data_IF_372171947758
#
_entry.id   IF_372171947758
#
_cell.length_a   1.000
_cell.length_b   1.000
_cell.length_c   1.000
_cell.angle_alpha   90.00
_cell.angle_beta   90.00
_cell.angle_gamma   90.00
#
_symmetry.space_group_name_H-M   'P 1'
#
loop_
_entity.id
_entity.type
_entity.pdbx_description
1 polymer ?
#
# COMPACT_ATOMS: atom_id res chain seq x y z
N UNK A 1 -7.97 -6.36 43.72
CA UNK A 1 -7.63 -5.46 43.73
C UNK A 1 -7.59 -5.27 41.97
N UNK A 2 -8.03 -4.45 41.30
CA UNK A 2 -8.21 -4.73 39.96
C UNK A 2 -6.90 -4.53 39.22
N UNK A 3 -6.43 -5.87 39.23
CA UNK A 3 -4.83 -5.80 37.71
C UNK A 3 -4.84 -4.91 36.43
N UNK A 4 -5.93 -4.11 35.93
CA UNK A 4 -5.83 -3.32 34.98
C UNK A 4 -4.86 -2.84 34.51
N UNK A 5 -3.95 -3.17 33.48
CA UNK A 5 -2.70 -2.41 33.15
C UNK A 5 -2.77 -0.67 33.27
N UNK A 6 -2.30 0.15 33.59
CA UNK A 6 -2.81 1.44 33.15
C UNK A 6 -2.45 1.29 31.50
N UNK A 7 -3.64 2.25 30.94
CA UNK A 7 -3.87 2.91 29.77
C UNK A 7 -2.40 3.67 29.56
N UNK A 8 -1.25 2.92 28.67
CA UNK A 8 0.22 3.24 28.27
C UNK A 8 -0.32 4.08 27.23
N UNK A 9 0.83 4.96 26.77
CA UNK A 9 0.74 5.32 25.74
C UNK A 9 1.01 4.53 24.48
N UNK A 10 0.20 5.10 23.18
CA UNK A 10 0.57 4.29 22.39
C UNK A 10 1.32 3.18 21.90
N UNK A 11 1.26 2.45 21.75
CA UNK A 11 2.61 1.42 20.93
C UNK A 11 3.10 2.01 19.81
N UNK A 12 4.39 2.62 19.79
CA UNK A 12 5.53 2.68 18.81
C UNK A 12 6.80 1.84 18.23
N UNK A 13 6.72 1.76 16.97
CA UNK A 13 7.16 0.82 16.23
C UNK A 13 8.89 1.30 16.47
N UNK A 14 9.67 0.16 16.69
CA UNK A 14 11.24 0.73 17.04
C UNK A 14 11.85 -0.06 16.00
N UNK A 15 13.05 0.43 15.50
CA UNK A 15 14.42 -0.17 14.67
C UNK A 15 15.28 -0.95 15.50
N UNK A 16 15.21 -1.81 15.28
CA UNK A 16 15.90 -2.60 15.91
C UNK A 16 17.11 -3.34 14.95
N UNK A 17 18.69 -3.77 15.07
CA UNK A 17 19.58 -4.48 13.87
C UNK A 17 19.69 -5.61 15.19
N UNK A 18 19.86 -6.68 14.30
CA UNK A 18 21.08 -7.59 14.87
C UNK A 18 21.91 -7.81 14.22
N UNK A 19 23.20 -8.15 14.29
CA UNK A 19 24.50 -8.35 13.36
C UNK A 19 23.98 -9.73 12.85
N UNK A 20 24.26 -9.66 11.58
CA UNK A 20 24.26 -10.47 10.03
C UNK A 20 25.59 -11.39 10.47
N UNK A 21 25.74 -12.68 10.49
CA UNK A 21 27.05 -13.22 10.41
C UNK A 21 27.51 -13.52 8.99
N UNK A 22 26.38 -13.74 8.05
CA UNK A 22 26.56 -14.58 6.65
C UNK A 22 25.49 -14.23 6.13
N UNK A 23 25.22 -13.83 4.64
CA UNK A 23 24.02 -13.28 3.87
C UNK A 23 24.82 -14.31 2.62
N UNK A 24 23.34 -15.36 2.25
CA UNK A 24 23.85 -15.73 0.83
C UNK A 24 22.21 -15.32 0.16
N UNK A 25 22.43 -14.97 -0.70
CA UNK A 25 20.89 -14.69 -1.85
C UNK A 25 21.41 -16.08 -2.52
N UNK A 26 19.80 -16.86 -2.14
CA UNK A 26 19.82 -17.78 -2.81
C UNK A 26 19.01 -17.83 -4.25
N UNK A 27 18.43 -17.06 -4.48
CA UNK A 27 17.46 -16.70 -5.79
C UNK A 27 17.26 -14.97 -5.89
N UNK A 28 17.66 -14.90 -7.24
CA UNK A 28 17.45 -13.11 -8.05
C UNK A 28 15.94 -13.37 -9.01
N UNK A 29 15.48 -12.93 -8.92
CA UNK A 29 14.38 -12.71 -9.78
C UNK A 29 14.25 -11.70 -10.61
N UNK A 30 13.03 -10.60 -11.54
CA UNK A 30 13.00 -9.62 -11.95
C UNK A 30 12.78 -8.52 -11.00
N UNK A 31 11.56 -8.75 -10.09
CA UNK A 31 11.12 -8.05 -8.92
C UNK A 31 11.75 -7.99 -7.73
N UNK A 32 12.04 -9.35 -7.30
CA UNK A 32 12.72 -9.57 -5.76
C UNK A 32 13.84 -10.31 -5.93
N UNK A 33 14.58 -10.72 -5.02
CA UNK A 33 15.29 -12.08 -4.64
C UNK A 33 15.26 -12.83 -3.05
N UNK A 34 15.48 -13.44 -3.24
CA UNK A 34 15.05 -14.20 -2.12
C UNK A 34 16.70 -14.78 -1.23
N UNK A 35 16.82 -13.88 0.19
CA UNK A 35 17.72 -14.44 0.97
C UNK A 35 17.69 -15.30 2.18
N UNK A 36 18.90 -16.19 2.68
CA UNK A 36 19.24 -16.48 3.51
C UNK A 36 20.18 -16.35 4.28
N UNK A 37 20.06 -15.56 5.28
CA UNK A 37 20.64 -14.94 6.21
C UNK A 37 20.95 -15.77 7.99
N UNK A 38 22.36 -15.50 8.82
CA UNK A 38 22.28 -16.05 9.64
C UNK A 38 22.59 -15.17 10.73
N UNK A 39 21.48 -14.76 11.86
CA UNK A 39 21.38 -13.53 12.71
C UNK A 39 21.97 -14.25 13.74
N UNK A 40 22.33 -13.33 14.47
CA UNK A 40 23.15 -12.89 15.97
C UNK A 40 22.10 -12.81 16.86
N UNK A 41 21.75 -13.28 17.61
CA UNK A 41 20.56 -13.34 18.91
C UNK A 41 21.19 -13.33 20.25
N UNK A 42 22.10 -12.34 20.87
CA UNK A 42 22.71 -12.69 22.17
C UNK A 42 23.84 -13.84 21.84
N UNK A 43 23.76 -14.97 22.46
CA UNK A 43 24.94 -15.94 22.23
C UNK A 43 24.14 -17.24 21.58
N UNK A 44 23.53 -17.23 20.63
CA UNK A 44 22.77 -17.78 19.35
C UNK A 44 22.78 -16.89 17.96
N UNK A 45 22.84 -17.82 17.46
CA UNK A 45 22.39 -17.55 15.79
C UNK A 45 21.20 -18.32 15.65
N UNK A 46 20.24 -17.51 14.60
CA UNK A 46 18.97 -18.27 13.75
C UNK A 46 19.10 -18.14 12.47
N UNK A 47 18.57 -18.93 11.84
CA UNK A 47 18.91 -18.85 10.10
C UNK A 47 17.60 -18.13 9.79
N UNK A 48 17.40 -16.76 8.74
CA UNK A 48 15.86 -16.21 8.28
C UNK A 48 16.24 -16.19 7.10
N UNK A 49 15.39 -16.63 6.17
CA UNK A 49 14.65 -16.94 4.76
C UNK A 49 13.56 -15.66 4.58
N UNK A 50 14.14 -15.12 3.41
CA UNK A 50 13.16 -13.81 2.94
C UNK A 50 13.17 -13.53 1.64
N UNK A 51 12.32 -13.07 1.75
CA UNK A 51 12.16 -12.02 0.10
C UNK A 51 12.75 -10.80 0.66
N UNK A 52 13.68 -10.27 -0.25
CA UNK A 52 14.07 -9.13 -0.38
C UNK A 52 13.36 -8.06 -1.70
N UNK A 53 12.54 -7.28 -1.33
CA UNK A 53 11.77 -6.41 -2.07
C UNK A 53 12.11 -5.12 -2.05
N UNK A 54 11.27 -4.29 -2.87
CA UNK A 54 11.99 -2.77 -3.19
C UNK A 54 10.98 -2.20 -2.72
N UNK A 55 9.78 -2.59 -2.17
CA UNK A 55 8.61 -1.96 -1.56
C UNK A 55 7.80 -1.35 -2.78
N UNK A 56 6.76 -1.39 -2.56
CA UNK A 56 5.56 -0.68 -3.31
C UNK A 56 4.49 0.74 -2.82
N UNK A 57 4.09 1.36 -3.46
CA UNK A 57 2.97 2.15 -3.51
C UNK A 57 1.71 2.17 -3.53
N UNK A 58 0.97 2.13 -2.82
CA UNK A 58 -0.54 2.09 -3.55
C UNK A 58 -1.47 3.55 -3.27
N UNK A 59 -3.06 4.01 -3.95
CA UNK A 59 -3.11 4.84 -4.17
C UNK A 59 -5.01 4.61 -3.52
N UNK A 60 -5.57 5.00 -2.92
CA UNK A 60 -6.64 5.24 -2.73
C UNK A 60 -7.28 6.79 -3.78
N UNK A 61 -7.75 6.60 -4.79
CA UNK A 61 -8.75 7.40 -5.84
C UNK A 61 -9.80 7.93 -4.97
N UNK A 62 -9.78 9.04 -4.34
CA UNK A 62 -10.81 9.20 -3.89
C UNK A 62 -11.57 10.61 -4.44
N UNK A 63 -13.18 10.16 -4.36
CA UNK A 63 -14.06 11.56 -4.83
C UNK A 63 -15.17 11.81 -4.05
N UNK A 64 -15.61 12.87 -4.00
CA UNK A 64 -16.48 13.46 -2.61
C UNK A 64 -17.08 14.38 -3.04
N UNK A 65 -18.58 14.88 -3.02
CA UNK A 65 -19.59 15.78 -3.26
C UNK A 65 -19.91 15.76 -4.55
N UNK A 66 -19.54 16.85 -4.80
CA UNK A 66 -20.51 17.05 -6.58
C UNK A 66 -19.58 16.40 -7.36
N UNK A 67 -18.16 15.58 -6.84
CA UNK A 67 -17.51 14.89 -7.96
C UNK A 67 -18.33 13.53 -7.69
N UNK A 68 -18.84 12.95 -6.61
CA UNK A 68 -19.25 11.95 -6.43
C UNK A 68 -20.67 11.25 -7.74
N UNK A 69 -20.71 10.28 -8.10
CA UNK A 69 -21.81 10.09 -8.61
C UNK A 69 -22.93 9.91 -7.92
N UNK A 70 -22.89 9.52 -6.67
CA UNK A 70 -24.39 9.03 -5.62
C UNK A 70 -24.38 9.76 -4.82
N UNK A 71 -22.95 11.16 -4.47
CA UNK A 71 -23.44 12.08 -3.34
C UNK A 71 -22.17 11.36 -2.15
N UNK A 72 -22.17 10.64 -2.22
CA UNK A 72 -21.27 9.95 -1.18
C UNK A 72 -20.10 9.50 -1.77
N UNK A 73 -19.12 9.70 -0.49
CA UNK A 73 -17.45 9.54 -0.97
C UNK A 73 -17.59 8.04 -1.75
N UNK A 74 -16.80 7.85 -3.13
CA UNK A 74 -16.55 6.78 -4.26
C UNK A 74 -14.69 6.89 -3.94
N UNK A 75 -14.76 5.17 -4.10
CA UNK A 75 -13.51 4.61 -4.34
C UNK A 75 -13.31 4.41 -5.51
N UNK A 76 -12.01 4.26 -6.25
CA UNK A 76 -11.81 3.76 -7.81
C UNK A 76 -11.15 2.27 -7.44
N UNK A 77 -11.26 0.96 -7.65
CA UNK A 77 -11.01 -0.05 -7.81
C UNK A 77 -10.48 0.02 -8.97
N UNK A 78 -9.52 -0.96 -9.32
CA UNK A 78 -8.77 -2.04 -10.66
C UNK A 78 -8.95 -3.57 -10.44
N UNK A 79 -9.83 -4.12 -11.53
CA UNK A 79 -9.63 -5.38 -11.08
C UNK A 79 -8.47 -6.04 -11.98
N UNK A 80 -7.50 -6.81 -10.96
CA UNK A 80 -6.21 -7.21 -11.71
C UNK A 80 -5.92 -8.85 -11.19
N UNK A 81 -5.54 -9.72 -12.54
CA UNK A 81 -4.99 -11.11 -12.10
C UNK A 81 -3.79 -11.04 -11.33
N UNK A 82 -3.78 -11.86 -9.77
CA UNK A 82 -2.34 -12.41 -9.51
C UNK A 82 -2.35 -13.41 -9.42
N UNK A 83 -1.54 -13.88 -10.16
CA UNK A 83 -1.40 -15.78 -10.41
C UNK A 83 -0.81 -16.34 -9.42
N UNK A 84 0.72 -15.89 -8.66
CA UNK A 84 0.45 -16.68 -7.28
C UNK A 84 -0.93 -17.32 -6.48
N UNK A 85 -1.81 -16.61 -6.59
CA UNK A 85 -3.33 -16.98 -5.63
C UNK A 85 -4.37 -17.42 -6.66
N UNK A 86 -3.84 -17.14 -8.33
CA UNK A 86 -4.92 -18.34 -9.16
C UNK A 86 -5.98 -17.36 -9.26
N UNK A 87 -6.51 -15.84 -8.43
CA UNK A 87 -7.59 -15.00 -8.70
C UNK A 87 -7.29 -13.74 -9.41
N UNK A 88 -8.39 -13.08 -10.02
CA UNK A 88 -8.74 -11.65 -10.11
C UNK A 88 -9.08 -11.11 -8.52
N UNK A 89 -8.59 -10.24 -8.36
CA UNK A 89 -8.64 -8.93 -7.41
C UNK A 89 -9.25 -7.95 -7.53
N UNK A 90 -10.13 -7.57 -6.82
CA UNK A 90 -10.38 -5.78 -6.40
C UNK A 90 -9.25 -5.26 -5.86
N UNK A 91 -8.08 -4.24 -6.60
CA UNK A 91 -7.29 -3.55 -5.67
C UNK A 91 -7.74 -2.14 -5.63
N UNK A 92 -6.61 -1.46 -5.33
CA UNK A 92 -6.34 0.02 -5.18
C UNK A 92 -5.23 0.29 -6.38
N UNK A 93 -5.05 0.84 -7.09
CA UNK A 93 -4.08 1.52 -8.20
C UNK A 93 -2.54 1.55 -7.14
N UNK A 94 -1.65 0.47 -7.53
CA UNK A 94 -0.47 0.45 -6.55
C UNK A 94 1.12 -0.28 -7.59
N UNK A 95 1.87 0.35 -7.74
CA UNK A 95 3.26 0.24 -8.34
C UNK A 95 4.23 0.15 -7.20
N UNK A 96 5.48 -0.83 -8.16
CA UNK A 96 6.74 -0.79 -7.09
C UNK A 96 7.78 0.28 -7.38
N UNK A 97 8.44 0.73 -6.04
CA UNK A 97 9.73 1.46 -6.29
C UNK A 97 10.49 0.89 -6.64
N UNK A 98 11.31 0.32 -8.02
CA UNK A 98 12.00 -0.60 -8.55
C UNK A 98 12.90 0.54 -9.50
N UNK A 99 12.34 2.04 -9.83
CA UNK A 99 12.97 2.75 -10.45
C UNK A 99 13.88 3.53 -9.47
N UNK A 100 15.86 3.60 -9.78
CA UNK A 100 16.66 3.77 -8.67
C UNK A 100 16.24 5.54 -8.59
N UNK A 101 16.05 5.70 -7.23
CA UNK A 101 16.38 7.42 -6.86
C UNK A 101 14.41 7.86 -7.19
N UNK A 102 13.64 7.36 -7.85
CA UNK A 102 12.49 7.87 -7.96
C UNK A 102 11.86 7.80 -6.68
N UNK A 103 11.06 9.57 -6.29
CA UNK A 103 10.06 9.70 -5.19
C UNK A 103 9.23 8.91 -5.07
N UNK A 104 9.02 8.18 -3.78
CA UNK A 104 7.70 7.38 -3.16
C UNK A 104 6.11 8.07 -3.62
N UNK A 105 6.18 9.88 -4.10
CA UNK A 105 5.14 10.16 -3.93
C UNK A 105 5.10 10.47 -5.95
N UNK A 106 6.14 10.32 -6.41
CA UNK A 106 5.99 10.56 -7.99
C UNK A 106 5.83 9.01 -8.90
N UNK A 107 6.20 7.64 -7.94
CA UNK A 107 5.31 6.45 -8.10
C UNK A 107 4.24 6.64 -7.97
N UNK A 108 3.95 6.73 -7.33
CA UNK A 108 2.35 6.59 -6.80
C UNK A 108 1.59 7.51 -8.14
N UNK A 109 2.16 9.12 -8.28
CA UNK A 109 1.66 9.58 -9.54
C UNK A 109 1.31 9.27 -10.70
N UNK A 110 2.38 8.42 -11.11
CA UNK A 110 2.41 7.78 -12.14
C UNK A 110 1.77 6.32 -11.97
N UNK A 111 1.46 5.72 -11.21
CA UNK A 111 0.59 4.64 -11.48
C UNK A 111 -0.68 5.06 -11.33
N UNK A 112 -1.16 6.02 -10.85
CA UNK A 112 -2.48 6.78 -10.59
C UNK A 112 -2.60 7.34 -12.33
N UNK A 113 -1.71 7.85 -12.68
CA UNK A 113 -1.98 7.97 -14.29
C UNK A 113 -1.95 6.85 -15.09
N UNK A 114 -0.82 5.57 -15.05
CA UNK A 114 -1.12 4.78 -16.28
C UNK A 114 -2.14 3.62 -15.60
N UNK A 115 -2.49 3.24 -14.52
CA UNK A 115 -3.47 2.29 -14.11
C UNK A 115 -4.95 3.01 -14.23
N UNK A 116 -5.03 4.41 -13.60
CA UNK A 116 -6.69 4.92 -13.65
C UNK A 116 -7.02 6.08 -14.73
N UNK A 117 -6.21 6.55 -15.39
CA UNK A 117 -6.13 7.76 -16.30
C UNK A 117 -6.69 8.94 -15.20
N UNK A 118 -5.88 9.15 -14.28
CA UNK A 118 -6.43 10.10 -12.93
C UNK A 118 -5.16 11.10 -13.10
N UNK A 119 -5.32 12.10 -12.68
CA UNK A 119 -4.26 12.96 -11.74
C UNK A 119 -4.81 13.74 -10.55
N UNK A 120 -4.22 13.88 -9.59
CA UNK A 120 -4.83 14.50 -8.19
C UNK A 120 -3.52 15.41 -7.72
N UNK A 121 -4.87 16.69 -7.56
CA UNK A 121 -3.55 17.67 -6.66
C UNK A 121 -3.63 17.90 -5.50
N UNK A 122 -4.26 17.29 -4.85
CA UNK A 122 -4.37 16.68 -3.14
C UNK A 122 -3.81 15.29 -2.99
N UNK A 123 -2.42 15.15 -1.92
CA UNK A 123 -1.80 14.13 -1.74
C UNK A 123 -1.99 13.73 0.14
N UNK A 124 -2.31 13.15 0.69
CA UNK A 124 -1.76 12.77 1.72
C UNK A 124 -1.08 11.16 2.10
N UNK A 125 -0.64 10.85 2.90
CA UNK A 125 -0.36 10.07 3.40
C UNK A 125 -1.02 9.28 4.36
N UNK A 126 -1.62 7.76 3.69
CA UNK A 126 -3.09 7.54 4.51
C UNK A 126 -2.52 6.62 5.51
N UNK A 127 -1.89 5.34 5.43
CA UNK A 127 -0.79 4.60 6.30
C UNK A 127 -0.08 3.60 5.67
N UNK A 128 1.00 3.63 6.30
CA UNK A 128 2.52 2.38 6.27
C UNK A 128 2.35 1.61 6.62
N UNK A 129 2.53 -0.32 6.07
CA UNK A 129 2.56 -1.19 6.66
C UNK A 129 3.87 -2.65 5.77
N UNK A 130 4.17 -3.52 6.43
CA UNK A 130 4.57 -4.29 5.99
C UNK A 130 3.68 -5.32 5.51
N UNK A 131 3.99 -5.60 3.98
CA UNK A 131 2.70 -6.93 4.37
C UNK A 131 3.44 -8.16 4.82
N UNK A 132 4.18 -8.85 5.01
CA UNK A 132 4.19 -10.13 5.69
C UNK A 132 5.93 -9.81 6.44
N UNK A 133 6.13 -9.14 7.44
CA UNK A 133 6.69 -8.90 8.02
C UNK A 133 7.88 -10.16 8.84
N UNK A 134 7.28 -11.31 8.72
CA UNK A 134 7.60 -12.45 8.65
C UNK A 134 8.85 -13.18 7.81
N UNK A 135 8.65 -12.62 6.63
CA UNK A 135 8.98 -13.51 5.79
C UNK A 135 9.65 -12.52 4.38
N UNK A 136 8.90 -10.97 4.46
CA UNK A 136 9.51 -10.25 3.56
C UNK A 136 9.71 -9.02 3.72
N UNK A 137 11.03 -8.03 2.97
CA UNK A 137 11.20 -6.71 3.70
C UNK A 137 10.01 -6.21 2.66
N UNK A 138 9.09 -6.55 2.07
CA UNK A 138 7.97 -5.54 1.21
C UNK A 138 7.47 -4.29 2.28
N UNK A 139 7.80 -3.10 2.33
CA UNK A 139 6.97 -1.81 2.80
C UNK A 139 5.95 -1.60 1.83
N UNK A 140 5.02 -1.30 2.18
CA UNK A 140 4.03 -0.20 1.17
C UNK A 140 3.19 0.79 1.95
N UNK A 141 3.84 2.19 1.12
CA UNK A 141 3.00 3.01 1.74
C UNK A 141 1.48 3.29 1.36
N UNK A 142 0.47 3.81 1.38
CA UNK A 142 -0.87 4.07 0.64
C UNK A 142 -0.80 5.44 0.97
N UNK A 143 -1.20 5.96 -0.33
CA UNK A 143 -1.58 7.56 -0.64
C UNK A 143 -3.29 7.85 -1.08
N UNK A 144 -3.68 8.85 0.21
CA UNK A 144 -4.91 9.02 -0.51
C UNK A 144 -4.75 10.28 -1.62
N UNK A 145 -5.40 9.93 -2.59
CA UNK A 145 -5.33 10.99 -3.72
C UNK A 145 -6.57 11.64 -4.32
N UNK A 146 -7.08 12.97 -3.78
CA UNK A 146 -8.38 13.97 -3.96
C UNK A 146 -8.10 15.14 -4.88
N UNK A 147 -9.29 15.58 -5.35
CA UNK A 147 -8.74 16.65 -6.57
C UNK A 147 -8.96 16.13 -7.58
N UNK A 148 -9.48 14.84 -8.32
CA UNK A 148 -8.88 13.91 -9.44
C UNK A 148 -9.68 14.80 -10.70
N UNK A 149 -9.26 14.68 -11.58
CA UNK A 149 -9.07 15.01 -13.03
C UNK A 149 -8.54 14.17 -13.82
N UNK A 150 -9.63 13.54 -14.86
CA UNK A 150 -9.70 12.57 -15.87
C UNK A 150 -7.92 12.89 -16.93
N UNK A 151 -7.51 12.23 -17.26
CA UNK A 151 -6.64 12.31 -18.13
C UNK A 151 -7.20 11.65 -19.36
N UNK A 152 -7.53 12.57 -20.93
CA UNK A 152 -8.45 12.21 -21.64
C UNK A 152 -7.24 10.93 -22.50
N UNK A 153 -8.00 10.23 -23.34
CA UNK A 153 -7.49 9.38 -24.12
C UNK A 153 -6.04 10.14 -25.02
N UNK A 154 -6.45 11.02 -25.61
CA UNK A 154 -5.87 11.79 -26.68
C UNK A 154 -4.47 12.17 -25.79
N UNK A 155 -4.69 12.24 -24.68
CA UNK A 155 -3.26 13.37 -23.79
C UNK A 155 -2.51 11.95 -22.90
N UNK A 156 -2.41 10.65 -23.30
CA UNK A 156 -2.36 9.56 -22.84
C UNK A 156 -0.96 9.41 -23.29
N UNK A 157 0.11 9.56 -22.21
CA UNK A 157 1.59 9.14 -22.74
C UNK A 157 2.09 7.94 -22.47
N UNK A 158 1.55 7.18 -22.11
CA UNK A 158 1.47 5.36 -21.99
C UNK A 158 0.50 4.32 -22.59
N UNK A 159 1.10 3.44 -22.82
CA UNK A 159 0.58 1.95 -23.22
C UNK A 159 0.55 1.21 -22.08
N UNK A 160 -0.68 0.65 -22.15
CA UNK A 160 -0.99 -0.38 -20.86
C UNK A 160 -0.55 -1.85 -21.94
N UNK A 161 0.35 -2.36 -21.41
CA UNK A 161 0.58 -3.74 -21.85
C UNK A 161 0.26 -5.03 -21.02
N UNK A 162 0.12 -6.04 -21.62
CA UNK A 162 0.12 -7.41 -21.13
C UNK A 162 -1.56 -7.21 -20.23
N UNK A 163 -1.15 -7.54 -19.02
CA UNK A 163 -2.20 -7.62 -17.63
C UNK A 163 -2.98 -6.25 -17.37
N UNK A 164 -2.57 -5.20 -17.52
CA UNK A 164 -3.01 -4.09 -17.58
C UNK A 164 -4.33 -3.41 -18.94
N UNK A 165 -3.90 -3.90 -19.48
CA UNK A 165 -4.56 -3.86 -21.13
C UNK A 165 -5.87 -4.51 -20.74
N UNK A 166 -6.31 -5.16 -20.02
CA UNK A 166 -7.60 -5.87 -19.38
C UNK A 166 -8.14 -4.86 -18.11
N UNK A 167 -7.74 -4.64 -16.96
CA UNK A 167 -8.00 -4.26 -16.16
C UNK A 167 -9.12 -3.46 -16.12
N UNK A 168 -10.35 -3.97 -15.58
CA UNK A 168 -11.34 -3.33 -15.30
C UNK A 168 -11.26 -2.35 -14.46
N UNK A 169 -11.72 -0.71 -14.59
CA UNK A 169 -12.18 -0.16 -12.94
C UNK A 169 -13.54 0.28 -12.59
N UNK A 170 -13.38 0.64 -11.54
CA UNK A 170 -15.00 0.62 -11.06
C UNK A 170 -15.15 1.87 -9.80
N UNK A 171 -15.37 2.67 -9.84
CA UNK A 171 -15.85 3.69 -8.68
C UNK A 171 -17.29 3.15 -8.26
N UNK A 172 -16.69 2.66 -6.82
CA UNK A 172 -17.38 1.74 -5.83
C UNK A 172 -17.74 3.03 -4.31
N UNK A 173 -18.99 2.63 -4.21
CA UNK A 173 -19.37 3.27 -2.48
C UNK A 173 -18.37 2.84 -1.74
N UNK A 174 -17.74 4.31 -0.78
CA UNK A 174 -16.88 3.79 0.01
C UNK A 174 -17.69 2.63 1.46
N UNK A 175 -18.73 2.84 1.31
CA UNK A 175 -19.01 1.90 2.29
C UNK A 175 -19.76 1.14 2.28
N UNK A 176 -19.78 0.68 0.36
CA UNK A 176 -19.92 -0.74 -0.39
C UNK A 176 -18.70 -1.29 -0.66
N UNK A 177 -17.82 -0.74 -0.22
CA UNK A 177 -16.34 -1.21 -0.53
C UNK A 177 -16.06 -1.67 0.68
N UNK A 178 -16.08 -1.26 2.21
CA UNK A 178 -16.23 -1.83 3.51
C UNK A 178 -17.17 -2.76 3.57
N UNK A 179 -18.36 -2.65 3.20
CA UNK A 179 -19.26 -4.24 3.27
C UNK A 179 -18.47 -5.49 2.11
N UNK A 180 -17.97 -5.15 1.44
CA UNK A 180 -17.53 -6.28 0.42
C UNK A 180 -16.58 -7.07 1.24
N UNK A 181 -15.37 -6.10 1.52
CA UNK A 181 -14.54 -6.61 2.70
C UNK A 181 -15.18 -7.47 3.57
N UNK A 182 -15.87 -6.80 4.32
CA UNK A 182 -16.63 -7.41 5.44
C UNK A 182 -17.30 -9.27 5.22
N UNK A 183 -17.47 -8.98 4.24
CA UNK A 183 -18.26 -10.03 3.38
C UNK A 183 -17.21 -11.29 2.78
N UNK A 184 -16.39 -10.58 3.07
CA UNK A 184 -14.87 -11.92 2.23
C UNK A 184 -15.22 -11.69 0.48
N UNK A 185 -15.51 -10.61 0.42
CA UNK A 185 -15.45 -10.23 -0.87
C UNK A 185 -14.50 -9.42 -1.63
N UNK A 186 -13.32 -8.96 -0.95
CA UNK A 186 -12.17 -8.19 -1.24
C UNK A 186 -11.14 -8.63 -0.20
N UNK A 187 -10.10 -9.38 -1.38
CA UNK A 187 -9.31 -10.09 -0.26
C UNK A 187 -7.39 -9.51 -0.94
N UNK A 188 -7.66 -8.74 -1.54
CA UNK A 188 -6.15 -7.88 -1.87
C UNK A 188 -5.48 -6.86 -0.45
N UNK A 189 -4.23 -7.11 -0.07
CA UNK A 189 -4.38 -6.32 1.48
C UNK A 189 -4.47 -4.69 1.24
N UNK A 190 -3.44 -4.18 0.24
CA UNK A 190 -3.83 -2.54 -0.04
C UNK A 190 -5.30 -2.21 -0.25
N UNK A 191 -5.77 -3.02 -0.93
CA UNK A 191 -7.40 -2.49 -0.98
C UNK A 191 -8.31 -2.68 0.10
N UNK A 192 -7.88 -3.68 1.21
CA UNK A 192 -8.75 -3.99 2.19
C UNK A 192 -7.83 -2.91 3.70
N UNK A 193 -6.61 -2.31 3.41
CA UNK A 193 -6.31 -1.57 4.18
C UNK A 193 -6.26 -0.61 4.18
N UNK A 194 -6.43 -0.04 2.58
CA UNK A 194 -6.46 1.41 2.48
C UNK A 194 -8.29 2.16 2.51
N UNK A 195 -9.00 1.24 2.13
CA UNK A 195 -10.30 1.44 1.96
C UNK A 195 -10.74 1.45 3.40
N UNK A 196 -10.37 0.48 4.13
CA UNK A 196 -10.86 0.58 5.52
C UNK A 196 -10.20 2.17 6.45
N UNK A 197 -9.15 2.53 5.91
CA UNK A 197 -7.79 3.62 6.25
C UNK A 197 -8.66 4.98 6.10
N UNK A 198 -9.58 4.81 4.66
CA UNK A 198 -10.01 5.79 4.47
C UNK A 198 -11.45 6.46 5.09
N UNK A 199 -11.90 5.21 5.27
CA UNK A 199 -13.64 5.11 5.76
C UNK A 199 -13.08 5.88 7.30
N UNK A 200 -11.88 5.58 8.03
CA UNK A 200 -11.99 5.87 9.37
C UNK A 200 -11.27 7.43 9.56
N UNK A 201 -10.82 7.51 8.12
CA UNK A 201 -10.03 9.17 8.11
C UNK A 201 -11.28 10.09 7.94
N UNK A 202 -12.53 9.94 6.99
CA UNK A 202 -13.54 10.55 6.75
C UNK A 202 -14.94 10.16 7.86
N UNK A 203 -14.49 9.66 8.36
CA UNK A 203 -16.20 9.18 9.47
C UNK A 203 -15.03 8.24 10.43
N UNK A 204 -14.37 9.13 11.43
CA UNK A 204 -14.08 7.89 12.90
C UNK A 204 -15.14 7.63 13.50
N UNK A 205 -16.15 6.58 14.04
CA UNK A 205 -17.08 6.30 14.71
C UNK A 205 -16.54 6.57 16.25
N UNK A 206 -16.92 7.35 17.04
CA UNK A 206 -16.92 7.83 18.27
C UNK A 206 -15.36 8.30 18.71
N UNK A 207 -14.23 8.32 17.63
CA UNK A 207 -13.06 8.76 17.34
C UNK A 207 -12.65 10.31 17.43
N UNK A 208 -11.53 11.19 17.78
CA UNK A 208 -11.54 12.23 17.26
C UNK A 208 -10.90 12.24 15.78
N UNK A 209 -11.18 13.12 14.91
CA UNK A 209 -11.10 13.52 13.40
C UNK A 209 -9.54 13.36 12.90
N UNK A 210 -9.25 12.46 12.53
CA UNK A 210 -7.98 11.77 12.31
C UNK A 210 -7.24 12.78 11.02
N UNK A 211 -6.17 13.25 11.88
CA UNK A 211 -4.92 14.23 10.74
C UNK A 211 -3.90 13.21 9.66
N UNK A 212 -4.25 13.05 8.91
CA UNK A 212 -3.54 12.64 7.97
C UNK A 212 -2.09 13.59 7.73
N UNK A 213 -0.93 12.35 7.54
CA UNK A 213 -0.08 12.61 7.40
C UNK A 213 0.70 12.97 6.11
N UNK A 214 1.24 14.39 6.15
CA UNK A 214 1.82 14.95 5.15
C UNK A 214 2.72 14.13 3.92
N UNK A 215 2.74 14.21 2.52
CA UNK A 215 3.42 13.58 1.72
C UNK A 215 5.10 13.29 2.14
N UNK A 216 5.72 14.65 2.59
CA UNK A 216 6.80 14.72 3.54
C UNK A 216 7.34 13.82 4.54
N UNK A 217 6.48 13.03 5.10
CA UNK A 217 6.29 12.60 6.40
C UNK A 217 7.11 10.87 6.46
N UNK A 218 7.85 11.41 7.36
CA UNK A 218 9.04 9.88 7.52
C UNK A 218 8.81 8.64 7.12
N UNK A 219 8.98 7.58 6.31
CA UNK A 219 8.31 6.42 6.39
C UNK A 219 9.77 5.40 6.81
N UNK A 220 8.37 4.55 8.10
CA UNK A 220 9.37 3.62 8.74
C UNK A 220 9.96 2.14 7.62
N UNK A 221 10.87 2.11 6.75
CA UNK A 221 11.00 1.09 6.20
C UNK A 221 12.42 0.96 5.96
N UNK A 222 13.41 -0.18 5.92
CA UNK A 222 14.92 -0.57 5.20
C UNK A 222 14.63 0.20 3.93
N UNK A 223 15.77 1.49 3.86
CA UNK A 223 16.31 1.74 2.63
C UNK A 223 17.37 1.02 2.57
N UNK A 224 18.09 0.88 2.97
CA UNK A 224 19.40 0.31 2.30
C UNK A 224 19.34 -1.14 2.34
N UNK A 225 19.17 -1.73 0.94
CA UNK A 225 18.88 -3.65 0.58
C UNK A 225 20.32 -3.56 -0.34
N UNK A 226 21.62 -2.76 0.00
CA UNK A 226 22.62 -2.74 -0.43
C UNK A 226 23.52 -3.78 0.29
#
# INVERSE_FOLDING_TARGET
>A
MSDTPPCLEPPEDERTEFPVVDSLEVFRGKVFSMLTERVRYGDGVATRDFVKHPGAVAIVPLREGEASSSGEPEVLLINQYRHPVGATLWEIPAGLLDIAGEDPLRAAQRELEEEADLKATRWDVLVDYFTTPGGSSEALRVYLARDLTLIPASERSFQREAEEAFMARRWVGLREAVAAIFAGQMHNPSAVVGVLATALALDPPGLSPVSLRPVSAPWFRKTSLD
#
